data_IF_123194862093
#
_entry.id   IF_123194862093
#
_cell.length_a   1.000
_cell.length_b   1.000
_cell.length_c   1.000
_cell.angle_alpha   90.00
_cell.angle_beta   90.00
_cell.angle_gamma   90.00
#
_symmetry.space_group_name_H-M   'P 1'
#
loop_
_entity.id
_entity.type
_entity.pdbx_description
1 polymer ?
#
# COMPACT_ATOMS: atom_id res chain seq x y z
N UNK A 1 -50.96 61.68 -19.59
CA UNK A 1 -50.46 61.01 -18.56
C UNK A 1 -50.87 59.52 -18.52
N UNK A 2 -49.74 58.58 -19.10
CA UNK A 2 -49.72 57.10 -18.92
C UNK A 2 -48.09 56.28 -19.00
N UNK A 3 -47.64 56.22 -17.84
CA UNK A 3 -46.56 55.78 -17.68
C UNK A 3 -45.93 54.11 -18.14
N UNK A 4 -45.11 53.48 -18.95
CA UNK A 4 -45.15 52.25 -19.07
C UNK A 4 -44.63 51.23 -18.05
N UNK A 5 -44.99 50.64 -17.52
CA UNK A 5 -44.24 49.61 -16.61
C UNK A 5 -43.74 48.56 -17.26
N UNK A 6 -41.85 48.53 -16.64
CA UNK A 6 -40.99 47.76 -16.95
C UNK A 6 -41.32 46.21 -16.04
N UNK A 7 -41.37 45.08 -16.21
CA UNK A 7 -41.23 43.98 -15.54
C UNK A 7 -39.80 43.69 -15.50
N UNK A 8 -39.52 43.92 -14.21
CA UNK A 8 -37.64 43.03 -13.66
C UNK A 8 -37.95 41.65 -13.54
N UNK A 9 -37.45 40.70 -14.02
CA UNK A 9 -37.47 39.24 -13.97
C UNK A 9 -36.39 39.28 -13.18
N UNK A 10 -36.16 38.79 -11.68
CA UNK A 10 -35.29 38.78 -10.99
C UNK A 10 -34.57 37.54 -10.95
N UNK A 11 -33.57 36.77 -11.62
CA UNK A 11 -32.79 35.47 -11.82
C UNK A 11 -32.56 35.25 -10.24
N UNK A 12 -33.28 34.68 -9.79
CA UNK A 12 -32.55 33.92 -8.48
C UNK A 12 -31.79 32.52 -9.04
N UNK A 13 -30.58 33.05 -8.56
CA UNK A 13 -29.18 32.08 -8.43
C UNK A 13 -28.91 31.49 -7.32
N UNK A 14 -29.69 30.30 -7.41
CA UNK A 14 -29.59 29.03 -6.32
C UNK A 14 -27.91 28.57 -6.28
N UNK A 15 -27.57 29.29 -5.82
CA UNK A 15 -26.05 28.83 -5.17
C UNK A 15 -25.72 26.86 -4.21
N UNK A 16 -26.06 26.37 -4.86
CA UNK A 16 -25.69 25.25 -4.69
C UNK A 16 -24.33 24.70 -3.90
N UNK A 17 -24.44 24.90 -2.50
CA UNK A 17 -23.75 24.31 -1.88
C UNK A 17 -22.86 23.50 -1.96
N UNK A 18 -21.56 23.04 -3.23
CA UNK A 18 -20.73 21.89 -3.57
C UNK A 18 -20.69 21.19 -1.73
N UNK A 19 -21.14 20.83 -1.71
CA UNK A 19 -20.48 19.76 -0.11
C UNK A 19 -19.24 19.23 -0.56
N UNK A 20 -18.15 19.31 -0.16
CA UNK A 20 -16.80 18.74 -0.80
C UNK A 20 -17.57 17.12 -0.73
N UNK A 21 -16.53 16.32 -1.66
CA UNK A 21 -16.65 14.88 -2.29
C UNK A 21 -16.51 13.93 -0.75
N UNK A 22 -17.69 13.89 -0.20
CA UNK A 22 -17.39 12.48 0.58
C UNK A 22 -16.81 11.21 -0.13
N UNK A 23 -15.76 10.98 0.63
CA UNK A 23 -15.09 9.67 -0.25
C UNK A 23 -16.17 8.45 0.50
N UNK A 24 -16.75 7.86 0.07
CA UNK A 24 -17.99 6.85 0.70
C UNK A 24 -16.85 5.34 0.92
N UNK A 25 -15.74 5.12 -0.14
CA UNK A 25 -15.06 4.13 0.08
C UNK A 25 -14.28 4.13 1.54
N UNK A 26 -13.80 4.72 2.06
CA UNK A 26 -13.37 5.25 3.56
C UNK A 26 -14.31 5.46 4.49
N UNK A 27 -15.52 5.65 4.29
CA UNK A 27 -16.82 5.42 5.18
C UNK A 27 -17.16 3.49 5.55
N UNK A 28 -16.58 2.72 4.68
CA UNK A 28 -17.26 1.69 5.07
C UNK A 28 -15.94 0.90 5.96
N UNK A 29 -16.91 0.41 7.11
CA UNK A 29 -15.79 0.07 8.25
C UNK A 29 -15.54 -1.97 7.74
N UNK A 30 -16.36 -2.63 6.78
CA UNK A 30 -16.19 -4.01 6.61
C UNK A 30 -16.13 -4.40 5.56
N UNK A 31 -15.76 -5.47 5.01
CA UNK A 31 -15.55 -5.81 3.43
C UNK A 31 -16.94 -6.44 3.06
N UNK A 32 -17.48 -6.03 1.66
CA UNK A 32 -18.54 -6.82 0.88
C UNK A 32 -18.83 -8.24 1.05
N UNK A 33 -20.15 -8.89 1.36
CA UNK A 33 -20.23 -10.20 1.37
C UNK A 33 -20.13 -10.77 0.10
N UNK A 34 -19.78 -11.70 0.34
CA UNK A 34 -19.67 -12.91 -0.96
C UNK A 34 -18.21 -13.68 -1.78
N UNK A 35 -18.18 -13.81 -2.48
CA UNK A 35 -17.02 -14.53 -3.24
C UNK A 35 -15.68 -13.27 -3.31
N UNK A 36 -14.56 -13.52 -3.25
CA UNK A 36 -13.90 -12.73 -3.51
C UNK A 36 -13.61 -12.33 -4.93
N UNK A 37 -13.61 -11.01 -5.32
CA UNK A 37 -13.36 -10.47 -6.57
C UNK A 37 -12.49 -9.08 -7.10
N UNK A 38 -11.58 -9.13 -7.41
CA UNK A 38 -10.71 -8.05 -7.76
C UNK A 38 -11.52 -7.43 -9.19
N UNK A 39 -11.91 -5.81 -9.11
CA UNK A 39 -12.47 -5.62 -10.07
C UNK A 39 -12.19 -4.01 -10.25
N UNK A 40 -11.87 -4.15 -11.48
CA UNK A 40 -11.04 -3.25 -12.61
C UNK A 40 -9.51 -2.52 -12.09
N UNK A 41 -9.24 -1.86 -12.82
CA UNK A 41 -7.53 -1.27 -12.68
C UNK A 41 -7.26 -1.11 -11.35
N UNK A 42 -5.64 -1.41 -11.20
CA UNK A 42 -5.28 -1.24 -9.89
C UNK A 42 -5.42 0.14 -9.26
N UNK A 43 -5.78 1.40 -10.04
CA UNK A 43 -5.78 2.64 -9.68
C UNK A 43 -7.14 3.13 -10.39
N UNK A 44 -8.51 2.01 -10.06
CA UNK A 44 -9.63 2.29 -10.74
C UNK A 44 -10.41 1.32 -10.72
N UNK A 45 -10.67 1.01 -8.99
CA UNK A 45 -11.44 -0.38 -9.00
C UNK A 45 -11.76 -0.94 -7.66
N UNK A 46 -11.81 -1.68 -7.34
CA UNK A 46 -12.79 -2.15 -6.07
C UNK A 46 -12.74 -3.60 -5.85
N UNK A 47 -13.00 -4.33 -4.52
CA UNK A 47 -12.74 -5.16 -3.92
C UNK A 47 -14.01 -5.67 -3.29
N UNK A 48 -14.98 -7.14 -4.04
CA UNK A 48 -16.01 -7.74 -3.16
C UNK A 48 -15.17 -8.87 -2.42
N UNK A 49 -15.76 -9.20 -1.22
CA UNK A 49 -15.36 -10.81 -0.30
C UNK A 49 -13.97 -10.10 0.06
N UNK A 50 -13.71 -9.50 0.20
CA UNK A 50 -12.10 -9.01 1.12
C UNK A 50 -11.49 -9.76 1.92
N UNK A 51 -10.42 -10.47 2.55
CA UNK A 51 -9.79 -11.34 3.63
C UNK A 51 -9.12 -9.71 4.00
N UNK A 52 -9.51 -9.93 5.52
CA UNK A 52 -8.84 -9.23 6.70
C UNK A 52 -7.27 -9.73 6.52
N UNK A 53 -5.93 -9.07 6.45
CA UNK A 53 -4.66 -9.85 7.41
C UNK A 53 -4.66 -9.43 8.82
N UNK A 54 -4.78 -11.05 9.50
CA UNK A 54 -4.25 -10.70 10.75
C UNK A 54 -3.11 -9.75 11.15
N UNK A 55 -3.36 -8.76 11.67
CA UNK A 55 -2.20 -7.64 12.43
C UNK A 55 -1.01 -7.77 12.83
N UNK A 56 -1.18 -9.18 13.13
CA UNK A 56 0.08 -10.25 13.48
C UNK A 56 0.38 -11.69 13.00
N UNK A 57 1.46 -11.65 12.30
CA UNK A 57 1.95 -13.65 12.14
C UNK A 57 3.08 -13.80 11.55
N UNK A 58 3.55 -15.12 11.73
CA UNK A 58 5.00 -15.50 11.32
C UNK A 58 5.78 -14.59 10.77
N UNK A 59 6.87 -13.94 11.01
CA UNK A 59 7.71 -13.12 10.38
C UNK A 59 7.39 -11.95 10.06
N UNK A 60 5.61 -11.29 10.53
CA UNK A 60 5.20 -10.09 10.28
C UNK A 60 4.88 -9.43 11.09
N UNK A 61 4.12 -8.42 10.93
CA UNK A 61 3.38 -7.60 11.72
C UNK A 61 2.96 -6.24 10.45
N UNK A 62 1.70 -5.76 10.79
CA UNK A 62 0.65 -5.26 9.86
C UNK A 62 1.22 -3.27 11.04
N UNK A 63 1.22 -2.41 10.28
CA UNK A 63 1.57 -0.94 10.31
C UNK A 63 0.15 -0.55 10.15
N UNK A 64 0.39 0.71 10.79
CA UNK A 64 -0.50 1.98 10.36
C UNK A 64 -2.31 1.37 10.76
N UNK A 65 -2.55 0.85 12.00
CA UNK A 65 -3.82 0.13 11.48
C UNK A 65 -4.97 1.14 11.72
N UNK A 66 -4.94 2.05 12.36
CA UNK A 66 -5.71 3.52 12.25
C UNK A 66 -6.53 3.53 11.00
N UNK A 67 -5.56 3.60 9.65
CA UNK A 67 -5.56 3.83 8.08
C UNK A 67 -7.07 2.58 7.86
N UNK A 68 -7.12 1.41 8.59
CA UNK A 68 -7.76 0.41 8.43
C UNK A 68 -7.57 -0.02 6.53
N UNK A 69 -6.16 0.09 6.49
CA UNK A 69 -5.79 -0.88 4.82
C UNK A 69 -5.27 -1.99 5.00
N UNK A 70 -5.42 -2.87 5.72
CA UNK A 70 -4.85 -4.12 5.92
C UNK A 70 -5.78 -5.32 4.96
N UNK A 71 -6.82 -5.23 4.20
CA UNK A 71 -7.63 -5.87 3.14
C UNK A 71 -7.18 -6.37 2.37
N UNK A 72 -7.44 -7.21 1.47
CA UNK A 72 -7.34 -7.53 0.25
C UNK A 72 -7.78 -8.98 -0.24
N UNK A 73 -7.05 -9.33 -1.75
CA UNK A 73 -8.02 -10.82 -2.53
C UNK A 73 -7.08 -11.47 -1.40
N UNK A 74 -8.04 -12.47 -1.37
CA UNK A 74 -7.22 -14.16 -0.74
C UNK A 74 -5.83 -14.58 -1.03
N UNK A 75 -5.35 -14.23 -2.17
CA UNK A 75 -4.46 -14.52 -2.44
C UNK A 75 -3.06 -13.66 -2.61
N UNK A 76 -3.27 -12.12 -2.58
CA UNK A 76 -2.78 -11.07 -1.57
C UNK A 76 -2.09 -11.68 -0.26
N UNK A 77 -3.35 -11.85 0.59
CA UNK A 77 -3.18 -12.17 1.68
C UNK A 77 -2.33 -13.43 2.20
N UNK A 78 -1.81 -14.54 1.39
CA UNK A 78 -1.82 -15.58 1.38
C UNK A 78 -0.08 -15.61 0.71
N UNK A 79 0.05 -14.41 -0.31
CA UNK A 79 1.14 -14.04 -0.36
C UNK A 79 2.21 -13.35 0.48
N UNK A 80 1.47 -12.32 1.16
CA UNK A 80 1.84 -11.90 2.32
C UNK A 80 2.77 -13.14 3.46
N UNK A 81 1.36 -13.78 4.08
CA UNK A 81 1.79 -14.23 4.97
C UNK A 81 3.17 -15.41 4.31
N UNK A 82 3.30 -15.98 3.37
CA UNK A 82 4.27 -16.44 2.59
C UNK A 82 5.72 -15.83 2.39
N UNK A 83 5.79 -14.95 2.38
CA UNK A 83 6.60 -13.78 2.58
C UNK A 83 6.93 -13.61 4.04
N UNK A 84 6.00 -13.50 4.89
CA UNK A 84 6.63 -13.52 6.25
C UNK A 84 6.93 -14.64 6.64
N UNK A 85 6.36 -15.90 6.29
CA UNK A 85 7.28 -17.38 6.59
C UNK A 85 8.57 -17.40 6.32
N UNK A 86 9.14 -16.25 4.84
CA UNK A 86 10.56 -16.49 4.86
C UNK A 86 11.46 -15.82 5.67
N UNK A 87 10.43 -14.30 5.80
CA UNK A 87 10.96 -13.29 6.61
C UNK A 87 11.74 -14.04 8.23
N UNK A 88 10.85 -15.16 8.60
CA UNK A 88 11.21 -15.68 9.90
C UNK A 88 12.32 -16.55 10.03
N UNK A 89 12.92 -16.67 8.72
CA UNK A 89 13.92 -17.67 8.60
C UNK A 89 15.11 -17.14 8.47
N UNK A 90 15.09 -16.19 9.68
CA UNK A 90 16.43 -15.29 10.38
C UNK A 90 16.90 -14.10 9.19
N UNK A 91 15.81 -13.46 8.42
CA UNK A 91 15.92 -12.60 7.47
C UNK A 91 15.08 -10.91 8.24
N UNK A 92 14.20 -11.38 9.46
CA UNK A 92 14.03 -10.36 10.67
C UNK A 92 12.52 -10.59 10.66
N UNK A 93 11.96 -9.25 10.59
CA UNK A 93 10.43 -9.14 11.05
C UNK A 93 9.97 -8.15 9.49
N UNK A 94 8.79 -8.58 9.02
CA UNK A 94 8.50 -7.83 8.20
C UNK A 94 7.44 -6.95 8.61
N UNK A 95 7.31 -5.98 8.13
CA UNK A 95 6.79 -4.55 8.71
C UNK A 95 5.53 -4.46 7.28
N UNK A 96 4.30 -4.66 7.12
CA UNK A 96 3.16 -4.56 6.12
C UNK A 96 2.99 -2.97 6.26
N UNK A 97 2.70 -2.60 5.47
CA UNK A 97 2.18 -1.19 5.56
C UNK A 97 1.09 -1.08 4.93
N UNK A 98 0.42 -0.23 4.04
CA UNK A 98 -0.97 -0.38 3.26
C UNK A 98 -1.23 -1.47 2.22
N UNK A 99 -2.47 -2.05 2.52
CA UNK A 99 -2.97 -3.20 1.19
C UNK A 99 -4.19 -2.28 1.03
N UNK A 100 -5.32 -2.74 0.83
CA UNK A 100 -6.66 -1.92 0.47
C UNK A 100 -7.56 -2.00 1.56
N UNK A 101 -8.24 -0.87 1.19
CA UNK A 101 -9.59 -0.51 2.56
C UNK A 101 -10.33 -1.69 1.73
N UNK A 102 -11.37 -1.66 2.79
CA UNK A 102 -12.26 -3.02 3.18
C UNK A 102 -13.59 -3.39 1.73
N UNK A 103 -13.14 -2.62 0.82
CA UNK A 103 -13.70 -2.85 -0.07
C UNK A 103 -13.09 -2.09 -1.47
N UNK A 104 -11.83 -1.98 -1.06
CA UNK A 104 -11.12 -1.27 -1.93
C UNK A 104 -11.39 -0.17 -2.34
N UNK A 105 -11.23 0.66 -3.57
CA UNK A 105 -11.22 1.66 -4.09
C UNK A 105 -10.68 2.83 -3.89
N UNK A 106 -10.93 4.14 -4.24
CA UNK A 106 -9.27 5.27 -4.14
C UNK A 106 -9.37 5.38 -2.86
N UNK A 107 -8.14 5.68 -2.14
CA UNK A 107 -7.70 5.97 -1.03
C UNK A 107 -8.32 7.16 -0.76
N UNK A 108 -9.00 7.89 0.27
CA UNK A 108 -8.45 9.34 0.96
C UNK A 108 -7.12 10.15 1.18
N UNK A 109 -6.40 9.62 1.12
CA UNK A 109 -4.83 10.19 0.78
C UNK A 109 -4.09 8.87 0.71
N UNK A 110 -2.65 9.13 -0.30
CA UNK A 110 -1.86 8.22 -0.51
C UNK A 110 -1.29 7.90 -1.53
N UNK A 111 -2.33 6.42 -1.81
CA UNK A 111 -1.68 5.71 -2.80
C UNK A 111 -3.16 5.98 -4.06
N UNK A 112 -1.85 6.18 -5.15
CA UNK A 112 -3.53 6.29 -6.25
C UNK A 112 -3.97 4.70 -6.80
N UNK A 113 -2.92 3.95 -6.08
CA UNK A 113 -3.39 2.31 -6.87
C UNK A 113 -4.15 1.63 -5.15
N UNK A 114 -3.78 0.41 -5.45
CA UNK A 114 -4.73 -0.70 -3.88
C UNK A 114 -6.34 -0.50 -4.13
N UNK A 115 -6.62 -0.08 -5.06
CA UNK A 115 -7.92 -0.13 -4.75
C UNK A 115 -8.89 -1.47 -5.30
N UNK A 116 -8.05 -2.70 -5.48
CA UNK A 116 -8.74 -3.81 -6.02
C UNK A 116 -8.03 -4.90 -5.12
N UNK A 117 -7.13 -4.77 -4.26
CA UNK A 117 -6.79 -5.30 -3.00
C UNK A 117 -5.46 -6.46 -3.30
N UNK A 118 -4.60 -6.19 -4.65
CA UNK A 118 -3.61 -7.10 -5.06
C UNK A 118 -2.09 -6.07 -4.84
N UNK A 119 -2.57 -4.81 -4.63
CA UNK A 119 -1.19 -4.04 -3.86
C UNK A 119 -1.10 -4.71 -2.69
N UNK A 120 0.30 -4.42 -1.82
CA UNK A 120 0.58 -4.39 -0.88
C UNK A 120 1.55 -3.55 -0.47
N UNK A 121 2.60 -2.44 0.49
CA UNK A 121 3.46 -1.97 0.64
C UNK A 121 3.87 -2.85 1.99
N UNK A 122 5.28 -3.41 1.70
CA UNK A 122 6.39 -4.06 2.92
C UNK A 122 7.60 -2.73 2.55
N UNK A 123 7.82 -2.63 4.16
CA UNK A 123 8.82 -1.46 4.63
C UNK A 123 9.94 -2.48 4.36
N UNK A 124 11.13 -1.91 4.07
CA UNK A 124 12.60 -2.05 4.35
C UNK A 124 12.98 -2.54 5.46
N UNK A 125 12.62 -1.74 6.59
CA UNK A 125 13.00 -1.99 8.23
C UNK A 125 12.62 -3.44 8.43
N UNK A 126 13.22 -4.64 8.53
CA UNK A 126 13.46 -6.05 8.76
C UNK A 126 13.40 -6.42 10.71
N UNK A 127 13.62 -4.39 11.49
CA UNK A 127 13.96 -4.96 12.71
C UNK A 127 12.50 -5.53 13.59
N UNK A 128 12.81 -6.21 14.95
CA UNK A 128 12.15 -5.90 15.46
C UNK A 128 11.49 -5.20 16.61
N UNK A 129 12.68 -4.23 16.60
CA UNK A 129 12.39 -2.70 17.42
C UNK A 129 11.90 -2.04 16.62
N UNK A 130 11.24 -1.82 15.51
CA UNK A 130 10.58 -0.21 15.30
C UNK A 130 9.01 -0.08 15.99
N UNK A 131 8.66 -1.15 16.68
CA UNK A 131 7.90 -0.82 17.04
C UNK A 131 7.83 -0.08 18.46
N UNK A 132 9.12 -0.56 18.99
CA UNK A 132 9.35 0.71 20.12
C UNK A 132 9.40 2.29 19.92
N UNK A 133 7.91 2.30 20.95
CA UNK A 133 7.60 3.71 20.75
C UNK A 133 6.26 3.92 19.80
N UNK A 134 5.85 3.14 18.80
CA UNK A 134 4.58 2.48 18.40
C UNK A 134 3.61 2.75 19.26
N UNK A 135 2.62 3.45 18.90
CA UNK A 135 1.02 3.48 19.49
C UNK A 135 0.43 1.96 19.30
N UNK A 136 -0.54 1.79 20.05
CA UNK A 136 -1.68 0.33 19.70
C UNK A 136 -1.75 -0.14 18.76
N UNK A 137 -2.15 0.90 17.77
CA UNK A 137 -2.57 0.93 16.63
C UNK A 137 -0.94 1.17 15.41
N UNK A 138 0.25 2.09 16.02
CA UNK A 138 1.05 1.35 14.85
C UNK A 138 1.20 2.67 14.28
N UNK A 139 0.78 3.86 14.41
CA UNK A 139 0.18 4.82 13.77
C UNK A 139 1.60 6.00 13.41
N UNK A 140 2.51 5.89 14.73
CA UNK A 140 3.47 7.27 15.27
C UNK A 140 4.28 6.75 14.62
N UNK A 141 4.88 5.64 13.95
CA UNK A 141 6.28 5.34 12.58
C UNK A 141 6.30 5.64 11.72
N UNK A 142 7.11 6.53 11.15
CA UNK A 142 7.30 6.45 9.52
C UNK A 142 8.43 5.41 9.18
N UNK A 143 7.94 5.11 8.06
CA UNK A 143 8.67 3.87 6.93
C UNK A 143 10.04 4.47 6.88
N UNK A 144 10.75 3.39 7.35
CA UNK A 144 12.45 3.11 6.89
C UNK A 144 13.02 3.29 5.87
N UNK A 145 13.58 4.31 5.45
CA UNK A 145 14.51 4.84 4.46
C UNK A 145 15.66 4.52 4.24
N UNK A 146 16.13 3.58 3.28
CA UNK A 146 17.91 2.91 3.00
C UNK A 146 18.32 3.83 1.59
N UNK A 147 18.07 4.81 1.44
CA UNK A 147 18.63 6.27 0.99
C UNK A 147 20.12 6.78 1.71
N UNK A 148 20.95 6.43 1.14
CA UNK A 148 21.62 8.32 1.56
C UNK A 148 20.90 9.21 1.83
N UNK A 149 21.31 9.81 3.31
CA UNK A 149 21.06 11.32 3.08
C UNK A 149 21.79 12.53 2.52
N UNK A 150 23.09 11.65 2.00
CA UNK A 150 24.27 13.15 1.87
C UNK A 150 24.88 12.29 0.77
N UNK A 151 24.49 11.10 0.06
CA UNK A 151 25.45 10.85 -1.33
C UNK A 151 24.13 10.21 -2.18
N UNK A 152 25.01 9.89 -3.42
CA UNK A 152 23.46 9.65 -4.50
C UNK A 152 23.40 7.82 -4.54
N UNK A 153 22.71 7.10 -3.60
CA UNK A 153 22.41 5.86 -3.24
C UNK A 153 22.03 5.03 -2.06
N UNK A 154 22.12 4.04 -1.89
CA UNK A 154 21.97 3.53 -0.62
C UNK A 154 23.27 3.64 0.94
N UNK A 155 22.37 3.70 1.63
CA UNK A 155 22.89 3.90 3.15
C UNK A 155 23.12 2.35 3.43
N UNK A 156 24.99 2.08 3.13
CA UNK A 156 24.88 0.54 3.93
C UNK A 156 25.12 -0.15 5.10
N UNK A 157 24.74 1.51 5.84
CA UNK A 157 24.44 1.15 7.23
C UNK A 157 23.57 0.44 7.38
N UNK A 158 22.70 0.50 6.67
CA UNK A 158 20.86 0.46 7.21
C UNK A 158 20.47 -0.84 5.58
N UNK A 159 20.84 -0.58 4.44
CA UNK A 159 20.75 -1.72 3.41
C UNK A 159 21.77 -3.02 3.71
N UNK A 160 21.44 -4.45 3.80
CA UNK A 160 22.34 -5.25 3.69
C UNK A 160 21.74 -6.40 3.15
N UNK A 161 22.25 -7.90 2.95
CA UNK A 161 21.93 -8.66 2.33
C UNK A 161 20.13 -9.39 2.56
N UNK A 162 20.11 -9.22 3.83
CA UNK A 162 18.26 -9.65 3.93
C UNK A 162 17.31 -8.88 3.61
N UNK A 163 18.01 -7.82 3.09
CA UNK A 163 16.81 -7.09 1.71
C UNK A 163 16.92 -7.39 0.53
N UNK A 164 17.97 -7.69 0.07
CA UNK A 164 18.11 -8.71 -1.55
C UNK A 164 17.34 -10.05 -1.31
N UNK A 165 17.32 -10.74 -0.04
CA UNK A 165 16.89 -11.88 0.55
C UNK A 165 15.52 -11.74 0.12
N UNK A 166 14.98 -10.69 0.61
CA UNK A 166 13.05 -10.32 0.59
C UNK A 166 12.88 -9.89 -0.53
N UNK A 167 13.70 -9.76 -0.86
CA UNK A 167 13.24 -8.71 -2.40
C UNK A 167 12.92 -9.77 -3.72
N UNK A 168 14.21 -10.81 -3.49
CA UNK A 168 14.54 -11.87 -4.50
C UNK A 168 13.07 -13.24 -4.24
N UNK A 169 12.78 -13.44 -2.80
CA UNK A 169 11.39 -14.09 -2.15
C UNK A 169 10.60 -13.76 -3.01
N UNK A 170 10.09 -12.13 -2.90
CA UNK A 170 8.28 -11.78 -3.10
C UNK A 170 8.97 -11.75 -4.74
N UNK A 171 9.83 -11.40 -5.42
CA UNK A 171 10.06 -11.78 -6.64
C UNK A 171 9.64 -13.16 -7.24
N UNK A 172 10.60 -13.98 -6.72
CA UNK A 172 10.20 -15.61 -6.85
C UNK A 172 8.97 -16.05 -7.05
N UNK A 173 8.19 -15.05 -5.91
CA UNK A 173 6.98 -15.80 -5.97
C UNK A 173 5.70 -16.24 -7.10
N UNK A 174 4.96 -16.86 -7.85
CA UNK A 174 4.65 -16.89 -9.05
C UNK A 174 3.03 -16.03 -8.98
N UNK A 175 2.30 -15.94 -7.71
CA UNK A 175 1.35 -14.75 -8.01
C UNK A 175 1.85 -12.72 -7.87
N UNK A 176 3.73 -12.73 -7.76
CA UNK A 176 3.84 -11.69 -7.90
C UNK A 176 4.03 -11.22 -8.94
N UNK A 177 3.34 -10.04 -9.62
CA UNK A 177 3.62 -9.72 -11.50
C UNK A 177 4.93 -8.69 -11.16
N UNK A 178 4.35 -7.65 -10.27
CA UNK A 178 5.86 -6.72 -10.07
C UNK A 178 5.72 -5.72 -8.92
N UNK A 179 7.34 -5.48 -8.18
CA UNK A 179 7.54 -4.94 -7.10
C UNK A 179 8.45 -3.77 -7.42
N UNK A 180 7.88 -2.54 -7.13
CA UNK A 180 8.12 -0.96 -7.17
C UNK A 180 9.20 -0.43 -6.15
N UNK A 181 10.44 -0.27 -6.42
CA UNK A 181 11.22 -0.08 -5.81
C UNK A 181 11.80 1.54 -5.97
N UNK A 182 12.93 2.13 -5.17
CA UNK A 182 13.28 3.27 -5.62
C UNK A 182 14.40 2.59 -6.70
N UNK A 183 14.76 3.61 -7.89
CA UNK A 183 15.61 3.67 -8.89
C UNK A 183 17.34 2.80 -8.20
N UNK A 184 17.67 3.35 -6.89
CA UNK A 184 18.78 3.44 -6.50
C UNK A 184 18.99 1.87 -5.80
N UNK A 185 17.74 1.46 -5.56
CA UNK A 185 17.21 0.03 -4.51
C UNK A 185 17.50 -0.88 -5.99
N UNK A 186 16.79 -0.50 -7.19
CA UNK A 186 17.43 -1.67 -8.39
C UNK A 186 18.78 -1.39 -9.12
N UNK A 187 19.18 -0.52 -8.97
CA UNK A 187 20.37 -0.24 -9.41
C UNK A 187 21.79 -1.03 -8.80
N UNK A 188 21.21 -1.18 -7.48
CA UNK A 188 22.03 -2.13 -6.39
C UNK A 188 21.82 -3.19 -6.63
N UNK A 189 20.66 -3.95 -6.38
CA UNK A 189 20.52 -5.04 -7.00
C UNK A 189 21.00 -5.75 -8.28
N UNK A 190 21.16 -4.60 -9.28
CA UNK A 190 21.71 -5.10 -10.50
C UNK A 190 23.36 -5.39 -10.48
N UNK A 191 23.76 -4.20 -9.81
CA UNK A 191 25.14 -4.73 -9.38
C UNK A 191 26.09 -5.49 -8.83
N UNK A 192 24.98 -6.22 -7.79
CA UNK A 192 25.34 -7.39 -6.83
C UNK A 192 24.67 -8.48 -7.00
N UNK A 193 24.04 -9.00 -7.59
CA UNK A 193 23.19 -10.14 -7.66
C UNK A 193 23.95 -10.80 -8.92
N UNK A 194 24.37 -12.20 -8.22
CA UNK A 194 25.39 -13.09 -9.16
C UNK A 194 24.55 -14.27 -9.03
N UNK A 195 25.05 -14.89 -10.35
CA UNK A 195 24.21 -16.05 -11.11
C UNK A 195 22.57 -15.72 -11.38
N UNK A 196 21.56 -16.43 -11.01
CA UNK A 196 19.91 -16.87 -11.68
C UNK A 196 19.91 -14.92 -11.21
N UNK A 197 19.58 -14.14 -12.50
CA UNK A 197 19.18 -12.54 -12.36
C UNK A 197 17.31 -12.40 -12.76
N UNK A 198 16.74 -13.64 -13.11
CA UNK A 198 15.51 -13.36 -14.12
C UNK A 198 14.94 -13.21 -12.90
N UNK A 199 14.50 -13.23 -11.54
CA UNK A 199 13.73 -12.31 -11.01
C UNK A 199 13.38 -10.48 -11.05
N UNK A 200 14.96 -10.08 -11.03
CA UNK A 200 15.20 -9.58 -11.42
C UNK A 200 13.96 -7.97 -12.51
N UNK A 201 13.73 -9.01 -13.35
CA UNK A 201 12.59 -8.38 -13.98
C UNK A 201 11.28 -7.84 -13.44
N UNK A 202 10.92 -8.55 -12.10
CA UNK A 202 9.98 -8.21 -11.62
C UNK A 202 10.34 -6.67 -10.79
N UNK A 203 11.18 -6.72 -10.48
CA UNK A 203 11.93 -5.27 -9.85
C UNK A 203 11.80 -4.12 -10.82
N UNK A 204 11.06 -3.23 -10.54
CA UNK A 204 10.84 -2.34 -11.48
C UNK A 204 11.25 -0.68 -10.46
N UNK A 205 11.65 -0.06 -11.13
CA UNK A 205 12.37 1.66 -10.18
C UNK A 205 10.86 2.58 -11.04
#
# INVERSE_FOLDING_TARGET
MMIPFRTAHALLLLLGSATALANPWAQVDGPAPGPSRAIGDTSAGCLLGARQLPTEGNGYVVMHLERNRYYGHPSLISSIRALGDRAAQGLGVMHVGDLGMPRGGPMPFGHRSHQTGIDADVWFDLSPSLHLGANRTRSNVSAFNVLSKTSDGLDYRLWNNSHEQMLKAAATQPSVDRIFVNARIKQELCRTTRGDRSWLRKVRP
#
